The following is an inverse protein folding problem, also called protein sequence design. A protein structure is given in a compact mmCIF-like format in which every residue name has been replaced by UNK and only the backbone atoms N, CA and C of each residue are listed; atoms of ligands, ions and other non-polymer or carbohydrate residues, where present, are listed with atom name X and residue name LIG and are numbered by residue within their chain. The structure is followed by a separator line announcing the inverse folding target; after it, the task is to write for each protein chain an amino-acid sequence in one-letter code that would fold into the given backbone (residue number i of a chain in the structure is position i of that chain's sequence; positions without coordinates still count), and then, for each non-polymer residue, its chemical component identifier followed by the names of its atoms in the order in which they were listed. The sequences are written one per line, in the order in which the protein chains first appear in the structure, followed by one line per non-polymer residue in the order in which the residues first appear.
data_IF_667950145219
#
_entry.id   IF_667950145219
#
_cell.length_a   1.000
_cell.length_b   1.000
_cell.length_c   1.000
_cell.angle_alpha   90.00
_cell.angle_beta   90.00
_cell.angle_gamma   90.00
#
_symmetry.space_group_name_H-M   'P 1'
#
loop_
_entity.id
_entity.type
_entity.pdbx_description
1 polymer ?
#
# COMPACT_ATOMS: atom_id res chain seq x y z
N UNK A 1 -16.82 22.87 -8.03
CA UNK A 1 -15.69 22.60 -6.83
C UNK A 1 -15.74 21.30 -6.36
N UNK A 2 -14.48 20.74 -6.95
CA UNK A 2 -14.20 18.97 -6.97
C UNK A 2 -13.43 19.29 -5.49
N UNK A 3 -13.01 20.21 -5.27
CA UNK A 3 -11.70 20.33 -3.87
C UNK A 3 -12.96 20.01 -2.46
N UNK A 4 -14.21 20.24 -2.42
CA UNK A 4 -15.27 19.82 -1.48
C UNK A 4 -15.94 18.76 -1.33
N UNK A 5 -15.46 17.83 -2.05
CA UNK A 5 -16.38 16.21 -1.71
C UNK A 5 -15.50 15.73 -0.56
N UNK A 6 -15.68 15.40 0.57
CA UNK A 6 -15.10 14.26 1.16
C UNK A 6 -14.37 12.99 0.97
N UNK A 7 -14.93 12.88 0.26
CA UNK A 7 -14.17 11.62 -0.53
C UNK A 7 -12.91 11.67 -1.94
N UNK A 8 -12.95 12.74 -2.34
CA UNK A 8 -12.07 13.25 -3.17
C UNK A 8 -10.73 13.44 -1.97
N UNK A 9 -11.31 13.98 -1.10
CA UNK A 9 -10.42 14.59 0.39
C UNK A 9 -9.69 13.45 0.65
N UNK A 10 -10.29 12.13 1.28
CA UNK A 10 -9.86 11.26 1.83
C UNK A 10 -8.75 10.65 0.74
N UNK A 11 -9.38 10.26 -0.28
CA UNK A 11 -8.08 9.61 -1.61
C UNK A 11 -7.07 10.81 -1.84
N UNK A 12 -6.85 11.63 -1.91
CA UNK A 12 -6.11 12.75 -1.82
C UNK A 12 -5.32 12.67 -0.70
N UNK A 13 -5.59 11.95 0.17
CA UNK A 13 -4.69 12.14 1.32
C UNK A 13 -4.31 10.05 1.32
N UNK A 14 -5.00 9.67 1.02
CA UNK A 14 -4.26 8.18 0.71
C UNK A 14 -2.97 8.06 0.03
N UNK A 15 -3.83 8.15 -1.66
CA UNK A 15 -2.59 8.89 -2.62
C UNK A 15 -1.03 9.79 -1.64
N UNK A 16 -1.42 11.12 -0.77
CA UNK A 16 -0.19 11.18 -0.25
C UNK A 16 0.70 10.45 0.86
N UNK A 17 -0.52 9.53 1.22
CA UNK A 17 0.60 8.58 2.66
C UNK A 17 1.29 7.59 1.62
N UNK A 18 0.95 6.72 0.23
CA UNK A 18 1.29 5.82 -0.33
C UNK A 18 2.68 6.37 -0.87
N UNK A 19 2.72 7.61 -1.74
CA UNK A 19 3.50 7.97 -2.33
C UNK A 19 4.90 8.60 -1.61
N UNK A 20 4.41 9.11 0.03
CA UNK A 20 5.44 9.60 0.84
C UNK A 20 5.93 8.11 1.18
N UNK A 21 5.25 7.49 1.64
CA UNK A 21 6.04 5.75 2.35
C UNK A 21 7.07 5.63 0.69
N UNK A 22 6.42 5.10 -0.04
CA UNK A 22 7.03 4.69 -1.70
C UNK A 22 8.14 5.67 -1.63
N UNK A 23 8.16 6.73 -1.31
CA UNK A 23 9.32 7.57 -1.14
C UNK A 23 10.19 7.33 -0.48
N UNK A 24 10.11 6.95 0.69
CA UNK A 24 10.39 6.35 1.83
C UNK A 24 11.80 5.29 2.07
N UNK A 25 10.76 4.00 1.48
CA UNK A 25 11.82 2.99 1.32
C UNK A 25 12.15 2.87 -0.03
N UNK A 26 12.24 3.59 -1.02
CA UNK A 26 12.93 3.77 -2.32
C UNK A 26 14.37 4.79 -1.83
N UNK A 27 14.64 5.58 -0.95
CA UNK A 27 15.18 6.67 -0.50
C UNK A 27 16.10 5.17 0.54
N UNK A 28 15.62 4.55 1.08
CA UNK A 28 16.49 3.80 2.43
C UNK A 28 17.12 2.58 1.66
N UNK A 29 16.02 2.04 0.70
CA UNK A 29 16.71 1.16 -0.36
C UNK A 29 18.37 1.42 -0.88
N UNK A 30 18.09 3.07 -1.65
CA UNK A 30 19.28 3.47 -2.23
C UNK A 30 20.25 3.43 -1.41
N UNK A 31 20.22 3.93 -0.26
CA UNK A 31 21.03 4.40 0.84
C UNK A 31 21.82 3.14 1.38
N UNK A 32 21.28 1.89 1.49
CA UNK A 32 21.36 0.90 1.68
C UNK A 32 22.25 0.53 0.61
N UNK A 33 21.87 0.10 -0.88
CA UNK A 33 22.81 -0.02 -1.70
C UNK A 33 24.31 0.69 -1.59
N UNK A 34 24.17 1.91 -1.43
CA UNK A 34 25.11 2.68 -1.19
C UNK A 34 25.98 2.68 -0.10
N UNK A 35 25.91 1.90 0.92
CA UNK A 35 26.26 1.58 2.53
C UNK A 35 27.30 0.04 1.73
N UNK A 36 26.42 -0.92 0.88
CA UNK A 36 26.90 -2.12 0.77
C UNK A 36 28.15 -1.28 -0.24
N UNK A 37 28.10 -0.71 -0.92
CA UNK A 37 29.11 -0.26 -2.10
C UNK A 37 30.33 0.37 -1.62
N UNK A 38 30.21 0.72 -0.30
CA UNK A 38 31.05 1.67 0.38
C UNK A 38 31.08 3.15 -0.02
N UNK A 39 30.27 3.62 -0.45
CA UNK A 39 29.62 4.95 -1.18
C UNK A 39 29.31 5.57 0.40
N UNK A 40 28.69 5.57 1.14
CA UNK A 40 27.89 5.89 2.30
C UNK A 40 28.56 5.23 3.78
N UNK A 41 28.85 6.32 4.45
CA UNK A 41 28.79 5.70 6.15
C UNK A 41 27.68 5.23 6.52
N UNK A 42 28.18 3.96 7.00
CA UNK A 42 26.22 3.66 7.30
C UNK A 42 26.08 3.93 8.93
N UNK A 43 24.86 4.50 9.11
CA UNK A 43 24.26 5.02 9.93
C UNK A 43 24.00 4.50 11.02
N UNK A 44 23.47 4.29 12.34
CA UNK A 44 22.53 3.19 13.33
C UNK A 44 21.15 2.83 12.31
N UNK A 45 20.61 3.95 12.01
CA UNK A 45 19.24 3.87 11.38
C UNK A 45 19.13 2.82 10.12
N UNK A 46 20.82 2.96 9.63
CA UNK A 46 20.61 1.86 8.09
C UNK A 46 21.48 0.65 8.45
N UNK A 47 22.00 0.60 9.49
CA UNK A 47 22.35 -0.86 10.43
C UNK A 47 21.30 -1.55 10.82
N UNK A 48 20.45 -1.35 11.54
CA UNK A 48 19.10 -1.21 11.84
C UNK A 48 18.50 -1.95 10.53
N UNK A 49 18.06 -0.85 9.98
CA UNK A 49 17.17 -1.97 8.87
C UNK A 49 18.36 -3.05 8.37
N UNK A 50 19.12 -2.81 7.52
CA UNK A 50 19.67 -3.73 6.87
C UNK A 50 19.54 -4.80 7.55
N UNK A 51 20.07 -5.26 8.85
CA UNK A 51 19.66 -6.10 10.16
C UNK A 51 18.24 -6.87 9.73
N UNK A 52 17.27 -6.03 9.85
CA UNK A 52 15.64 -6.37 9.73
C UNK A 52 15.59 -7.40 8.35
N UNK A 53 16.00 -6.27 7.32
CA UNK A 53 16.30 -6.76 5.96
C UNK A 53 16.74 -8.12 5.58
N UNK A 54 18.16 -8.32 5.94
CA UNK A 54 18.71 -9.56 6.11
C UNK A 54 18.27 -11.07 6.85
N UNK A 55 17.22 -10.53 8.03
CA UNK A 55 16.41 -11.39 8.61
C UNK A 55 15.02 -11.73 8.32
N UNK A 56 14.63 -11.23 7.00
CA UNK A 56 13.61 -11.65 6.06
C UNK A 56 12.43 -10.69 6.83
N UNK A 57 12.58 -9.88 7.79
CA UNK A 57 11.35 -8.90 8.66
C UNK A 57 11.52 -7.95 8.35
N UNK A 58 10.36 -7.60 8.10
CA UNK A 58 9.40 -6.32 8.16
C UNK A 58 9.82 -4.75 8.95
N UNK A 59 10.78 -3.82 8.13
CA UNK A 59 10.85 -2.95 8.99
C UNK A 59 10.02 -2.03 9.77
N UNK A 60 10.28 -2.02 11.22
CA UNK A 60 8.89 -0.99 11.88
C UNK A 60 8.90 0.35 11.24
N UNK A 61 9.95 1.18 10.60
CA UNK A 61 9.96 2.03 9.85
C UNK A 61 8.99 2.14 8.26
N UNK A 62 8.67 0.65 7.91
CA UNK A 62 7.99 0.82 6.46
C UNK A 62 6.43 0.71 7.12
N UNK A 63 5.94 0.21 8.42
CA UNK A 63 4.72 -0.32 8.85
C UNK A 63 3.98 0.66 9.48
N UNK A 64 3.09 1.46 8.16
CA UNK A 64 2.52 2.72 8.44
C UNK A 64 1.02 2.25 8.75
N UNK A 65 0.44 1.30 7.68
CA UNK A 65 -0.47 0.43 8.20
C UNK A 65 -0.44 -0.37 8.70
N UNK A 66 -2.05 -1.41 9.39
CA UNK A 66 -1.79 -2.34 9.87
C UNK A 66 -1.51 -3.39 8.47
N UNK A 67 -0.26 -4.24 8.76
CA UNK A 67 -0.07 -5.70 8.10
C UNK A 67 -0.08 -6.87 9.30
N UNK A 68 -0.57 -7.49 8.17
CA UNK A 68 -0.63 -9.14 9.74
C UNK A 68 0.57 -9.23 10.05
N UNK A 69 -0.05 -10.10 11.22
CA UNK A 69 1.01 -10.55 12.47
C UNK A 69 1.87 -11.62 11.10
N UNK A 70 3.32 -11.61 11.37
CA UNK A 70 3.91 -12.51 10.78
C UNK A 70 4.27 -12.49 9.70
N UNK A 71 3.63 -11.29 9.09
CA UNK A 71 4.46 -11.14 7.72
C UNK A 71 5.73 -10.42 7.60
N UNK A 72 6.40 -11.55 6.26
CA UNK A 72 7.66 -11.06 6.01
C UNK A 72 8.03 -9.96 4.89
N UNK A 73 8.96 -9.48 5.53
CA UNK A 73 9.21 -8.15 4.17
C UNK A 73 8.75 -8.36 2.68
N UNK A 74 9.49 -9.34 2.27
CA UNK A 74 9.07 -9.97 0.74
C UNK A 74 7.47 -9.77 0.42
N UNK A 75 6.76 -10.68 1.32
CA UNK A 75 5.13 -10.38 1.33
C UNK A 75 4.53 -9.45 0.90
N UNK A 76 5.38 -8.30 2.12
CA UNK A 76 4.61 -6.99 2.27
C UNK A 76 5.52 -5.84 0.83
N UNK A 77 6.35 -6.18 0.53
CA UNK A 77 6.66 -5.43 -0.74
C UNK A 77 6.06 -5.79 -1.76
N UNK A 78 5.58 -6.95 -2.15
CA UNK A 78 4.56 -7.84 -2.94
C UNK A 78 2.98 -6.78 -2.79
N UNK A 79 3.13 -6.74 -1.67
CA UNK A 79 1.20 -6.35 -1.28
C UNK A 79 1.76 -5.07 -1.79
N UNK A 80 2.63 -4.31 -0.97
CA UNK A 80 2.81 -2.56 -1.30
C UNK A 80 2.95 -2.41 -2.63
N UNK A 81 3.20 -3.32 -3.11
CA UNK A 81 3.45 -3.03 -4.70
C UNK A 81 2.03 -3.16 -5.24
N UNK A 82 1.21 -4.01 -5.19
CA UNK A 82 0.02 -3.53 -5.46
C UNK A 82 -0.97 -2.96 -5.11
N UNK A 83 -1.06 -1.99 -3.87
CA UNK A 83 -1.35 -1.18 -3.47
C UNK A 83 -0.86 0.30 -3.89
N UNK A 84 0.16 0.52 -4.46
CA UNK A 84 0.98 1.66 -4.87
C UNK A 84 -0.01 1.50 -6.76
N UNK A 85 -0.19 0.70 -7.31
CA UNK A 85 -0.27 0.78 -8.76
C UNK A 85 -2.09 1.04 -8.28
N UNK A 86 -2.73 0.46 -7.40
CA UNK A 86 -4.21 0.90 -7.35
C UNK A 86 -4.17 2.27 -6.94
N UNK A 87 -3.45 2.67 -5.91
CA UNK A 87 -3.06 4.43 -5.51
C UNK A 87 -2.80 5.49 -6.93
N UNK A 88 -1.89 4.71 -8.24
CA UNK A 88 -1.55 5.25 -9.15
C UNK A 88 -3.21 5.10 -10.31
N UNK A 89 -3.76 4.19 -10.14
CA UNK A 89 -5.12 4.15 -10.99
C UNK A 89 -5.87 5.27 -10.63
N UNK A 90 -6.14 5.38 -9.21
CA UNK A 90 -7.05 6.08 -8.77
C UNK A 90 -6.97 7.12 -8.97
N UNK A 91 -5.73 7.56 -8.61
CA UNK A 91 -4.88 9.11 -9.17
C UNK A 91 -5.32 9.38 -10.65
N UNK A 92 -5.13 8.55 -11.59
CA UNK A 92 -5.04 8.94 -13.06
C UNK A 92 -6.71 8.73 -13.40
N UNK A 93 -7.58 8.34 -13.04
CA UNK A 93 -8.95 8.23 -12.97
C UNK A 93 -9.57 9.42 -12.66
N UNK A 94 -9.48 9.97 -11.24
CA UNK A 94 -9.87 11.36 -10.54
C UNK A 94 -9.39 12.32 -11.47
N UNK A 95 -7.77 12.27 -12.14
CA UNK A 95 -7.82 13.35 -13.21
C UNK A 95 -8.84 13.73 -14.30
N UNK A 96 -9.11 12.17 -14.66
CA UNK A 96 -9.59 11.85 -16.30
C UNK A 96 -11.14 12.51 -16.46
N UNK A 97 -11.84 12.08 -15.02
CA UNK A 97 -13.29 11.58 -14.81
C UNK A 97 -13.81 12.37 -14.12
N UNK A 98 -13.31 13.02 -13.02
CA UNK A 98 -13.88 13.43 -12.08
C UNK A 98 -14.89 12.14 -11.07
N UNK A 99 -15.74 13.33 -10.36
CA UNK A 99 -16.22 12.47 -8.96
C UNK A 99 -17.13 11.16 -9.34
N UNK A 100 -17.23 10.99 -10.18
CA UNK A 100 -18.14 9.91 -11.08
C UNK A 100 -17.78 8.42 -11.46
N UNK A 101 -16.56 8.75 -11.82
CA UNK A 101 -15.77 7.43 -12.50
C UNK A 101 -14.72 6.88 -10.97
N UNK A 102 -15.45 8.02 -9.66
CA UNK A 102 -14.54 7.45 -8.40
C UNK A 102 -15.61 6.15 -8.08
N UNK A 103 -16.56 6.73 -8.29
CA UNK A 103 -17.62 5.60 -7.37
C UNK A 103 -17.83 4.06 -7.87
N UNK A 104 -17.59 3.72 -9.29
CA UNK A 104 -16.65 2.34 -9.44
C UNK A 104 -15.62 1.98 -8.60
N UNK A 105 -14.63 2.73 -8.97
CA UNK A 105 -13.23 2.56 -8.33
C UNK A 105 -13.15 2.44 -6.48
N UNK A 106 -14.26 3.00 -5.95
CA UNK A 106 -14.57 3.36 -4.85
C UNK A 106 -15.22 1.68 -3.92
N UNK A 107 -15.78 1.27 -4.57
CA UNK A 107 -16.08 -0.04 -4.27
C UNK A 107 -14.48 -1.25 -4.01
N UNK A 108 -14.04 -0.79 -4.98
CA UNK A 108 -12.93 -1.37 -4.82
C UNK A 108 -11.64 -1.60 -4.08
N UNK A 109 -11.33 0.25 -3.73
CA UNK A 109 -10.83 0.87 -2.72
C UNK A 109 -11.55 0.31 -1.54
N UNK A 110 -12.97 0.48 -0.93
CA UNK A 110 -13.22 0.11 0.43
C UNK A 110 -13.51 -1.57 0.27
N UNK A 111 -13.37 -2.37 -0.44
CA UNK A 111 -13.24 -3.76 -0.32
C UNK A 111 -11.38 -4.70 -0.29
N UNK A 112 -10.78 -3.09 -0.39
CA UNK A 112 -9.30 -3.60 -0.42
C UNK A 112 -8.73 -3.16 0.70
N UNK A 113 -9.14 -1.65 1.21
CA UNK A 113 -8.38 -1.05 2.20
C UNK A 113 -9.22 -1.41 3.75
N UNK A 114 -10.67 -2.15 3.66
CA UNK A 114 -10.75 -2.73 4.68
C UNK A 114 -10.23 -4.09 5.41
N UNK A 115 -9.09 -4.51 4.81
CA UNK A 115 -8.10 -5.58 5.94
C UNK A 115 -7.41 -5.31 6.49
N UNK A 116 -7.89 -3.84 7.71
CA UNK A 116 -7.19 -3.79 8.69
C UNK A 116 -7.56 -4.87 9.66
N UNK A 117 -8.07 -6.49 9.35
CA UNK A 117 -8.01 -7.60 10.17
C UNK A 117 -8.17 -8.80 9.25
N UNK A 118 -6.93 -9.37 9.69
CA UNK A 118 -7.32 -10.86 9.50
C UNK A 118 -8.46 -11.71 8.37
N UNK A 119 -8.27 -11.38 6.93
CA UNK A 119 -9.14 -11.90 6.10
C UNK A 119 -8.31 -12.07 4.95
N UNK A 120 -7.10 -12.59 5.22
CA UNK A 120 -6.25 -13.68 3.89
C UNK A 120 -6.80 -14.83 3.92
N UNK A 121 -6.95 -15.60 5.49
CA UNK A 121 -6.83 -16.73 5.79
C UNK A 121 -8.45 -17.19 5.41
N UNK A 122 -9.67 -16.63 5.36
CA UNK A 122 -10.91 -17.08 5.51
C UNK A 122 -11.94 -16.41 4.20
N UNK A 123 -11.13 -16.02 3.30
CA UNK A 123 -11.10 -15.55 1.89
C UNK A 123 -10.68 -16.41 0.98
N UNK A 124 -9.54 -17.24 1.26
CA UNK A 124 -9.44 -18.45 0.48
C UNK A 124 -10.28 -19.85 0.25
N UNK A 125 -10.89 -19.81 2.18
CA UNK A 125 -11.49 -20.85 2.08
C UNK A 125 -13.22 -20.76 2.00
N UNK A 126 -13.78 -19.73 2.15
CA UNK A 126 -15.13 -19.24 1.78
C UNK A 126 -15.72 -18.21 0.66
N UNK A 127 -15.44 -18.30 -0.50
CA UNK A 127 -17.07 -17.75 -0.89
C UNK A 127 -16.43 -16.53 -2.08
N UNK A 128 -15.72 -16.50 -3.05
CA UNK A 128 -15.80 -16.35 -4.36
C UNK A 128 -17.39 -15.77 -4.94
N UNK A 129 -18.25 -16.93 -4.50
CA UNK A 129 -19.67 -17.05 -4.81
C UNK A 129 -20.40 -15.43 -4.17
N UNK A 130 -20.02 -15.32 -3.23
CA UNK A 130 -21.47 -13.86 -2.66
C UNK A 130 -20.62 -12.70 -3.72
N UNK A 131 -19.75 -12.25 -3.40
CA UNK A 131 -19.23 -11.31 -4.26
C UNK A 131 -19.22 -11.16 -5.89
N UNK A 132 -19.73 -12.60 -6.62
CA UNK A 132 -20.01 -12.26 -7.73
C UNK A 132 -21.40 -12.20 -7.85
N UNK A 133 -22.12 -12.09 -6.54
CA UNK A 133 -23.69 -11.56 -6.40
C UNK A 133 -23.90 -10.69 -6.54
N UNK A 134 -23.56 -9.46 -5.69
CA UNK A 134 -23.24 -8.16 -5.73
C UNK A 134 -22.70 -7.34 -6.87
N UNK A 135 -21.82 -8.04 -8.14
CA UNK A 135 -21.48 -7.48 -8.89
C UNK A 135 -22.89 -7.49 -10.08
N UNK A 136 -22.91 -8.49 -10.08
CA UNK A 136 -24.36 -8.99 -11.04
C UNK A 136 -25.71 -7.79 -11.10
N UNK A 137 -25.91 -7.25 -9.67
CA UNK A 137 -26.94 -6.74 -9.28
C UNK A 137 -26.39 -5.07 -9.15
N UNK A 138 -25.31 -4.95 -9.97
CA UNK A 138 -25.27 -3.09 -9.78
C UNK A 138 -24.83 -2.84 -11.14
#
# INVERSE_FOLDING_TARGET
CLNKDPLFRFFEREVKMGAKLLQDVRQDLADVVQVCEGKKKQTNYLRTLINELVKGILPRSWSHYTVPAGMTVIQWVSDFSERIKQLQNISQAAASGGAKELKVSILCCIVLLFLIKGISEILRHQGYKSLQLLISNC
#
